data_IF_844831288587
#
_entry.id   IF_844831288587
#
_cell.length_a   1.000
_cell.length_b   1.000
_cell.length_c   1.000
_cell.angle_alpha   90.00
_cell.angle_beta   90.00
_cell.angle_gamma   90.00
#
_symmetry.space_group_name_H-M   'P 1'
#
loop_
_entity.id
_entity.type
_entity.pdbx_description
1 polymer ?
#
# COMPACT_ATOMS: atom_id res chain seq x y z
N UNK A 1 8.70 -6.10 -20.52
CA UNK A 1 8.65 -5.69 -18.91
C UNK A 1 9.43 -7.04 -18.40
N UNK A 2 10.59 -7.02 -18.31
CA UNK A 2 10.95 -8.44 -17.69
C UNK A 2 11.31 -8.58 -16.28
N UNK A 3 10.09 -10.09 -16.26
CA UNK A 3 10.49 -10.44 -14.64
C UNK A 3 11.15 -10.11 -13.88
N UNK A 4 12.57 -9.45 -14.01
CA UNK A 4 13.71 -9.12 -13.31
C UNK A 4 13.17 -7.26 -12.87
N UNK A 5 12.55 -6.85 -13.95
CA UNK A 5 12.37 -5.48 -13.78
C UNK A 5 11.04 -5.44 -12.60
N UNK A 6 10.40 -6.19 -12.31
CA UNK A 6 9.24 -6.05 -11.28
C UNK A 6 9.46 -6.89 -10.26
N UNK A 7 10.65 -7.78 -9.97
CA UNK A 7 11.51 -8.28 -8.91
C UNK A 7 12.13 -6.97 -8.20
N UNK A 8 12.53 -5.87 -9.02
CA UNK A 8 13.23 -4.82 -8.69
C UNK A 8 12.59 -4.00 -7.96
N UNK A 9 11.44 -3.77 -8.64
CA UNK A 9 10.61 -2.22 -7.95
C UNK A 9 9.87 -3.11 -6.62
N UNK A 10 9.35 -4.31 -6.13
CA UNK A 10 9.32 -4.66 -5.31
C UNK A 10 9.94 -4.78 -4.31
N UNK A 11 11.22 -5.04 -4.36
CA UNK A 11 12.52 -5.13 -3.32
C UNK A 11 12.56 -3.70 -3.28
N UNK A 12 12.79 -2.47 -3.90
CA UNK A 12 12.65 -1.05 -3.62
C UNK A 12 11.57 -0.88 -2.52
N UNK A 13 10.23 -1.54 -2.81
CA UNK A 13 9.39 -0.69 -1.70
C UNK A 13 9.64 -1.72 -0.55
N UNK A 14 9.64 -2.99 -0.62
CA UNK A 14 10.25 -4.18 0.49
C UNK A 14 11.48 -3.52 1.57
N UNK A 15 12.75 -2.98 0.70
CA UNK A 15 13.41 -2.26 1.13
C UNK A 15 13.28 -0.97 1.71
N UNK A 16 12.17 0.08 1.52
CA UNK A 16 12.01 0.93 1.83
C UNK A 16 11.38 0.56 3.31
N UNK A 17 10.62 -0.77 3.32
CA UNK A 17 9.95 -0.73 4.44
C UNK A 17 10.63 -1.86 5.30
N UNK A 18 12.25 -2.39 5.36
CA UNK A 18 13.05 -3.03 5.87
C UNK A 18 13.78 -1.93 6.34
N UNK A 19 14.29 -1.10 5.18
CA UNK A 19 15.03 0.18 6.48
C UNK A 19 14.27 0.72 7.12
N UNK A 20 13.04 1.39 7.26
CA UNK A 20 12.30 1.76 8.79
C UNK A 20 12.10 0.76 9.47
N UNK A 21 12.42 -0.37 9.23
CA UNK A 21 11.98 -1.39 10.49
C UNK A 21 13.63 -1.62 11.21
N UNK A 22 14.75 -1.59 10.35
CA UNK A 22 16.01 -1.56 10.63
C UNK A 22 16.44 -0.52 11.44
N UNK A 23 15.94 0.83 11.07
CA UNK A 23 16.44 2.47 11.60
C UNK A 23 15.43 2.28 13.00
N UNK A 24 14.77 1.65 13.35
CA UNK A 24 13.88 1.49 14.73
C UNK A 24 14.55 0.65 15.26
N UNK A 25 15.01 -1.09 14.44
CA UNK A 25 15.89 -1.69 15.54
C UNK A 25 16.87 -1.48 16.08
N UNK A 26 17.85 -0.69 15.30
CA UNK A 26 19.30 0.12 15.78
C UNK A 26 18.86 1.18 16.79
N UNK A 27 18.39 1.95 16.35
CA UNK A 27 17.83 2.98 17.45
C UNK A 27 17.48 1.97 18.91
N UNK A 28 17.08 0.76 18.92
CA UNK A 28 16.75 0.10 20.14
C UNK A 28 17.81 -0.36 21.04
N UNK A 29 18.40 -0.91 20.25
CA UNK A 29 19.66 -1.32 20.57
C UNK A 29 20.92 -0.60 21.36
N UNK A 30 21.08 0.98 20.57
CA UNK A 30 22.13 1.48 21.01
C UNK A 30 21.16 2.37 22.37
N UNK A 31 20.01 2.17 22.55
CA UNK A 31 19.17 2.73 24.07
C UNK A 31 19.38 1.46 24.63
N UNK A 32 19.39 0.19 24.70
CA UNK A 32 19.36 -1.22 25.55
C UNK A 32 20.66 -1.40 26.36
N UNK A 33 21.76 -0.95 26.24
CA UNK A 33 22.97 -0.63 27.36
C UNK A 33 23.19 0.39 28.32
N UNK A 34 21.85 1.03 28.62
CA UNK A 34 21.79 2.00 29.35
C UNK A 34 20.56 1.60 30.57
N UNK A 35 21.05 0.53 31.62
CA UNK A 35 21.01 0.14 32.66
C UNK A 35 18.98 0.24 33.16
N UNK A 36 19.38 -0.96 33.99
CA UNK A 36 18.62 -1.26 34.77
C UNK A 36 17.21 -0.77 35.30
N UNK A 37 16.14 -1.00 35.05
CA UNK A 37 14.67 -0.91 35.70
C UNK A 37 13.62 0.34 35.28
N UNK A 38 13.06 -0.34 34.64
CA UNK A 38 10.88 0.02 34.48
C UNK A 38 11.12 1.81 33.73
N UNK A 39 10.12 1.97 33.25
CA UNK A 39 8.65 0.85 33.04
C UNK A 39 8.41 0.67 31.67
N UNK A 40 7.59 -0.03 31.06
CA UNK A 40 7.37 -0.03 30.09
C UNK A 40 6.56 0.67 29.42
N UNK A 41 6.84 1.85 28.16
CA UNK A 41 7.18 3.03 27.78
C UNK A 41 5.32 3.37 27.00
N UNK A 42 4.93 4.27 27.67
CA UNK A 42 3.57 4.89 27.07
C UNK A 42 4.08 4.92 25.42
N UNK A 43 5.15 5.29 25.24
CA UNK A 43 5.36 5.32 23.51
C UNK A 43 5.75 4.42 22.91
N UNK A 44 5.45 2.87 23.27
CA UNK A 44 5.20 2.09 22.67
C UNK A 44 3.96 1.65 21.76
N UNK A 45 2.61 2.10 23.13
CA UNK A 45 1.52 2.27 22.51
C UNK A 45 1.06 3.39 21.81
N UNK A 46 1.61 4.59 21.84
CA UNK A 46 1.45 6.00 21.11
C UNK A 46 2.00 5.66 19.33
N UNK A 47 3.29 4.63 19.23
CA UNK A 47 3.61 4.35 17.98
C UNK A 47 3.27 3.46 17.31
N UNK A 48 2.35 2.74 17.97
CA UNK A 48 1.71 1.40 17.63
C UNK A 48 0.35 2.06 17.05
N UNK A 49 -1.00 2.92 18.09
CA UNK A 49 -1.84 3.35 17.34
C UNK A 49 -1.60 3.84 16.07
N UNK A 50 -0.45 4.82 16.43
CA UNK A 50 -0.38 5.55 14.97
C UNK A 50 -0.23 5.00 14.01
N UNK A 51 0.57 3.82 13.92
CA UNK A 51 0.60 2.97 12.97
C UNK A 51 -0.66 2.62 12.01
N UNK A 52 -1.66 1.91 13.01
CA UNK A 52 -3.02 1.79 12.21
C UNK A 52 -3.79 3.17 11.72
N UNK A 53 -3.40 3.48 12.40
CA UNK A 53 -4.37 5.17 12.22
C UNK A 53 -3.61 5.73 10.76
N UNK A 54 -2.20 5.23 10.37
CA UNK A 54 -1.50 5.58 9.47
C UNK A 54 -2.02 4.45 7.82
N UNK A 55 -1.87 3.50 8.30
CA UNK A 55 -2.39 2.25 7.82
C UNK A 55 -4.07 2.66 7.09
N UNK A 56 -5.14 2.96 8.06
CA UNK A 56 -5.86 3.47 8.00
C UNK A 56 -6.56 4.53 6.59
N UNK A 57 -5.09 5.80 6.78
CA UNK A 57 -5.60 6.71 5.92
C UNK A 57 -5.01 6.58 4.86
N UNK A 58 -3.88 5.49 4.35
CA UNK A 58 -3.70 5.22 3.25
C UNK A 58 -4.28 4.04 2.62
N UNK A 59 -5.15 3.32 3.45
CA UNK A 59 -6.47 2.67 3.01
C UNK A 59 -7.51 4.05 1.54
N UNK A 60 -7.52 5.26 2.26
CA UNK A 60 -8.36 6.32 2.34
C UNK A 60 -7.41 6.76 0.47
N UNK A 61 -6.29 7.17 0.83
CA UNK A 61 -5.36 7.15 -0.95
C UNK A 61 -5.79 5.94 -1.07
N UNK A 62 -5.44 4.90 -1.24
CA UNK A 62 -6.17 3.82 -2.61
C UNK A 62 -7.26 4.06 -2.62
N UNK A 63 -8.36 4.05 -2.12
CA UNK A 63 -9.42 4.40 -2.56
C UNK A 63 -9.54 5.21 -3.67
N UNK A 64 -9.33 6.19 -3.40
CA UNK A 64 -8.90 7.77 -4.18
C UNK A 64 -8.56 7.56 -5.61
N UNK A 65 -7.25 6.57 -5.47
CA UNK A 65 -6.66 5.93 -6.63
C UNK A 65 -7.88 4.74 -7.33
N UNK A 66 -8.67 3.85 -6.53
CA UNK A 66 -9.26 3.03 -6.99
C UNK A 66 -10.64 4.15 -7.76
N UNK A 67 -10.62 4.90 -7.45
CA UNK A 67 -12.15 5.75 -7.76
C UNK A 67 -11.52 6.40 -9.41
N UNK A 68 -10.46 6.79 -8.95
CA UNK A 68 -9.42 7.63 -10.49
C UNK A 68 -9.98 6.29 -11.77
N UNK A 69 -9.16 5.53 -11.64
CA UNK A 69 -9.32 4.22 -12.36
C UNK A 69 -10.32 4.09 -12.95
N UNK A 70 -11.34 4.21 -11.92
CA UNK A 70 -12.52 3.78 -12.55
C UNK A 70 -13.11 4.88 -13.22
N UNK A 71 -12.69 6.22 -13.22
CA UNK A 71 -13.24 6.83 -13.84
C UNK A 71 -12.81 7.45 -15.41
N UNK A 72 -11.18 7.49 -15.34
CA UNK A 72 -10.86 6.59 -16.21
C UNK A 72 -11.15 5.68 -17.39
N UNK A 73 -12.04 4.64 -16.89
CA UNK A 73 -12.28 3.47 -17.43
C UNK A 73 -13.37 3.69 -17.77
N UNK A 74 -14.06 4.76 -17.21
CA UNK A 74 -15.64 5.06 -17.91
C UNK A 74 -16.04 6.47 -18.94
N UNK A 75 -14.98 7.22 -19.15
CA UNK A 75 -14.92 8.34 -19.25
C UNK A 75 -14.60 8.72 -20.38
N UNK A 76 -12.16 8.41 -19.98
CA UNK A 76 -11.45 8.74 -20.82
C UNK A 76 -10.52 7.76 -22.00
N UNK A 77 -11.65 6.73 -21.88
CA UNK A 77 -11.28 5.61 -22.99
C UNK A 77 -10.41 5.05 -22.40
N UNK A 78 -9.57 5.42 -21.60
CA UNK A 78 -8.07 4.34 -21.26
C UNK A 78 -7.78 2.96 -21.42
N UNK A 79 -8.86 2.17 -21.59
CA UNK A 79 -8.62 0.91 -22.09
C UNK A 79 -8.93 0.33 -23.12
N UNK A 80 -7.48 -0.45 -23.19
CA UNK A 80 -7.12 -0.96 -24.70
C UNK A 80 -8.28 -1.91 -25.16
N UNK A 81 -9.57 -2.63 -24.66
CA UNK A 81 -10.85 -2.64 -25.50
C UNK A 81 -11.96 -2.11 -24.46
N UNK A 82 -13.05 -1.54 -25.47
CA UNK A 82 -14.01 -1.09 -24.44
C UNK A 82 -14.84 -2.38 -23.93
N UNK A 83 -14.75 -3.64 -24.66
CA UNK A 83 -15.25 -4.68 -24.38
C UNK A 83 -15.16 -5.41 -23.39
N UNK A 84 -14.00 -4.99 -22.30
CA UNK A 84 -13.86 -5.57 -21.29
C UNK A 84 -13.89 -4.44 -19.85
N UNK A 85 -14.23 -3.53 -20.60
CA UNK A 85 -15.23 -2.60 -19.83
C UNK A 85 -15.28 -2.81 -18.79
N UNK A 86 -16.98 -3.70 -18.66
CA UNK A 86 -17.16 -4.44 -17.45
C UNK A 86 -16.64 -5.05 -16.10
N UNK A 87 -15.95 -6.36 -16.78
CA UNK A 87 -14.93 -6.93 -16.49
C UNK A 87 -13.53 -6.47 -15.60
N UNK A 88 -13.30 -5.33 -16.29
CA UNK A 88 -12.44 -4.38 -15.33
C UNK A 88 -12.79 -3.80 -14.17
N UNK A 89 -14.72 -3.12 -14.55
CA UNK A 89 -15.00 -2.60 -13.15
C UNK A 89 -15.23 -3.59 -12.44
N UNK A 90 -15.31 -4.77 -12.48
CA UNK A 90 -15.92 -6.05 -11.64
C UNK A 90 -14.63 -6.23 -10.84
N UNK A 91 -13.71 -6.82 -11.06
CA UNK A 91 -12.46 -6.83 -11.13
C UNK A 91 -12.07 -5.29 -10.11
N UNK A 92 -11.98 -4.27 -10.22
CA UNK A 92 -11.96 -3.08 -9.53
C UNK A 92 -12.93 -2.79 -8.10
N UNK A 93 -13.78 -3.12 -8.68
CA UNK A 93 -15.04 -2.77 -7.40
C UNK A 93 -14.46 -4.11 -6.28
N UNK A 94 -14.11 -5.66 -6.39
CA UNK A 94 -13.33 -6.40 -5.90
C UNK A 94 -12.34 -6.00 -5.18
N UNK A 95 -11.35 -5.70 -5.62
CA UNK A 95 -10.35 -4.85 -5.04
C UNK A 95 -10.80 -3.77 -3.90
N UNK A 96 -11.73 -2.91 -4.01
CA UNK A 96 -12.06 -1.78 -3.08
C UNK A 96 -12.82 -2.89 -1.93
N UNK A 97 -13.74 -3.71 -2.92
CA UNK A 97 -14.29 -4.44 -1.47
C UNK A 97 -13.10 -5.15 -0.43
N UNK A 98 -12.12 -5.91 -1.22
CA UNK A 98 -10.89 -6.03 -0.20
C UNK A 98 -10.25 -5.49 0.70
N UNK A 99 -9.79 -4.16 0.10
CA UNK A 99 -9.82 -2.65 0.82
C UNK A 99 -10.41 -2.24 2.06
N UNK A 100 -11.36 -2.42 1.81
CA UNK A 100 -12.59 -2.22 3.29
C UNK A 100 -12.32 -2.97 4.09
N UNK A 101 -12.43 -4.72 2.98
CA UNK A 101 -12.49 -5.93 4.30
C UNK A 101 -10.85 -5.46 5.08
N UNK A 102 -10.03 -5.31 4.67
CA UNK A 102 -8.44 -5.30 5.31
C UNK A 102 -8.76 -4.38 6.27
N UNK A 103 -9.02 -2.93 6.05
CA UNK A 103 -9.34 -1.99 6.81
C UNK A 103 -10.34 -1.94 8.45
N UNK A 104 -10.76 -2.95 8.12
CA UNK A 104 -12.05 -3.08 8.96
C UNK A 104 -11.78 -4.20 9.76
N UNK A 105 -11.19 -5.38 9.41
CA UNK A 105 -10.35 -6.43 9.84
C UNK A 105 -8.84 -6.01 10.81
N UNK A 106 -8.26 -5.15 10.00
CA UNK A 106 -7.21 -4.74 10.78
C UNK A 106 -7.55 -3.49 11.77
N UNK A 107 -8.59 -2.74 11.87
CA UNK A 107 -8.69 -1.84 12.32
C UNK A 107 -8.23 -1.48 13.99
N UNK A 108 -8.30 -2.50 14.61
CA UNK A 108 -7.59 -2.22 16.14
C UNK A 108 -6.15 -3.67 16.30
N UNK A 109 -5.96 -4.08 14.63
CA UNK A 109 -4.68 -4.85 15.08
C UNK A 109 -3.64 -4.04 15.45
N UNK A 110 -2.33 -4.05 16.19
CA UNK A 110 -0.96 -4.19 16.35
C UNK A 110 -0.55 -4.35 15.64
N UNK A 111 -1.01 -5.07 14.74
CA UNK A 111 0.79 -6.20 13.85
C UNK A 111 0.46 -5.19 12.61
N UNK A 112 2.00 -4.30 12.36
CA UNK A 112 2.01 -3.80 11.12
C UNK A 112 2.21 -4.18 9.50
N UNK A 113 3.05 -5.59 10.30
CA UNK A 113 3.09 -6.48 9.25
C UNK A 113 2.07 -7.77 8.08
N UNK A 114 0.75 -7.34 9.32
CA UNK A 114 -0.24 -7.75 8.66
C UNK A 114 -0.59 -7.08 7.89
N UNK A 115 -0.52 -5.53 8.07
CA UNK A 115 -1.02 -4.18 7.28
C UNK A 115 -0.44 -4.30 6.04
N UNK A 116 1.13 -4.27 5.90
CA UNK A 116 1.91 -4.79 5.51
C UNK A 116 1.60 -5.38 4.06
N UNK A 117 1.93 -6.67 4.50
CA UNK A 117 1.60 -7.87 3.87
C UNK A 117 -0.39 -7.77 2.82
N UNK A 118 -1.19 -7.45 3.62
CA UNK A 118 -2.70 -7.50 3.20
C UNK A 118 -2.63 -6.13 1.95
N UNK A 119 -1.96 -5.01 2.45
CA UNK A 119 -2.25 -4.20 1.12
C UNK A 119 -1.27 -4.25 0.18
N UNK A 120 0.09 -4.59 0.28
CA UNK A 120 1.14 -4.67 -0.91
C UNK A 120 0.44 -6.08 -1.69
N UNK A 121 -0.55 -7.06 -0.89
CA UNK A 121 -1.47 -7.51 -2.36
C UNK A 121 -2.21 -7.06 -3.18
N UNK A 122 -3.13 -6.46 -2.38
CA UNK A 122 -3.52 -5.13 -3.01
C UNK A 122 -3.35 -4.41 -3.99
N UNK A 123 -1.98 -3.72 -3.77
CA UNK A 123 -1.42 -3.08 -4.62
C UNK A 123 -0.90 -3.48 -5.86
N UNK A 124 -0.44 -5.04 -5.40
CA UNK A 124 -0.06 -5.50 -6.74
C UNK A 124 -1.14 -6.40 -7.26
N UNK A 125 -2.73 -6.50 -7.05
CA UNK A 125 -3.86 -6.49 -8.01
C UNK A 125 -3.96 -5.35 -8.66
N UNK A 126 -4.24 -4.14 -8.05
CA UNK A 126 -4.35 -3.23 -8.62
C UNK A 126 -3.13 -2.67 -10.00
N UNK A 127 -1.60 -2.76 -9.73
CA UNK A 127 -0.79 -3.12 -11.17
C UNK A 127 -1.12 -3.79 -12.05
N UNK A 128 -1.39 -5.11 -11.55
CA UNK A 128 -1.86 -6.51 -12.73
C UNK A 128 -3.07 -5.95 -13.36
N UNK A 129 -4.00 -5.00 -12.74
CA UNK A 129 -4.86 -5.21 -13.07
C UNK A 129 -5.03 -3.82 -14.36
N UNK A 130 -4.55 -2.78 -13.93
CA UNK A 130 -4.11 -2.03 -14.96
C UNK A 130 -3.05 -2.28 -16.04
N UNK A 131 -2.04 -3.55 -15.68
CA UNK A 131 -1.24 -3.49 -17.05
C UNK A 131 -2.09 -4.42 -17.74
N UNK A 132 -2.87 -5.18 -17.57
CA UNK A 132 -4.11 -6.04 -18.34
C UNK A 132 -4.82 -5.05 -19.58
N UNK A 133 -5.27 -4.09 -18.73
CA UNK A 133 -6.65 -3.52 -19.45
C UNK A 133 -6.31 -2.14 -19.71
N UNK A 134 -5.24 -1.31 -19.62
CA UNK A 134 -5.03 0.37 -20.02
C UNK A 134 -4.20 0.42 -21.05
N UNK A 135 -4.23 1.09 -21.93
CA UNK A 135 -3.88 1.76 -23.13
C UNK A 135 -2.31 1.96 -22.94
N UNK A 136 -2.45 3.07 -21.68
CA UNK A 136 -0.53 3.26 -21.15
C UNK A 136 -0.37 2.82 -19.71
N UNK A 137 -0.20 1.55 -19.89
CA UNK A 137 0.01 0.78 -18.30
C UNK A 137 1.06 1.28 -17.82
N UNK A 138 1.82 1.14 -18.36
CA UNK A 138 3.29 1.60 -17.74
C UNK A 138 3.24 2.83 -16.79
N UNK A 139 2.66 3.91 -17.95
CA UNK A 139 2.63 5.39 -17.11
C UNK A 139 1.52 5.32 -15.80
N UNK A 140 0.48 4.97 -16.41
CA UNK A 140 -0.72 5.05 -15.54
C UNK A 140 -0.01 4.49 -14.14
N UNK A 141 0.37 2.84 -14.23
CA UNK A 141 1.01 2.55 -13.22
C UNK A 141 1.95 3.28 -12.28
N UNK A 142 3.04 3.90 -13.13
CA UNK A 142 4.30 4.95 -12.43
C UNK A 142 3.68 5.75 -11.68
N UNK A 143 2.44 6.62 -12.33
CA UNK A 143 1.95 7.64 -11.23
C UNK A 143 0.79 6.80 -10.16
N UNK A 144 0.47 6.33 -10.47
CA UNK A 144 -0.11 5.83 -8.52
C UNK A 144 0.96 5.15 -7.89
N UNK A 145 2.13 4.68 -8.19
CA UNK A 145 3.30 4.37 -7.69
C UNK A 145 3.95 5.83 -6.60
N UNK A 146 3.86 6.70 -7.91
CA UNK A 146 4.64 8.09 -7.33
C UNK A 146 3.89 8.49 -6.15
N UNK A 147 2.38 8.85 -6.81
CA UNK A 147 1.65 9.32 -6.16
C UNK A 147 1.29 8.78 -4.84
N UNK A 148 1.56 7.55 -4.41
CA UNK A 148 0.87 6.47 -3.11
C UNK A 148 2.29 6.74 -2.31
N UNK A 149 3.51 6.96 -2.85
CA UNK A 149 4.47 6.16 -2.01
C UNK A 149 4.80 7.91 -1.27
N UNK A 150 3.82 9.48 -2.31
CA UNK A 150 4.00 10.49 -1.83
C UNK A 150 2.87 10.72 -0.28
N UNK A 151 2.01 10.23 -0.89
CA UNK A 151 0.78 10.29 0.44
C UNK A 151 1.04 9.43 1.56
N UNK A 152 2.01 8.20 1.15
CA UNK A 152 2.02 7.64 2.63
C UNK A 152 3.64 8.22 3.33
N UNK A 153 4.62 9.12 2.44
CA UNK A 153 5.07 9.85 3.75
C UNK A 153 4.81 11.15 4.41
N UNK A 154 3.73 11.72 3.41
CA UNK A 154 2.97 12.34 4.02
C UNK A 154 1.96 12.41 5.76
N UNK A 155 2.25 11.04 5.81
CA UNK A 155 1.17 10.20 6.66
C UNK A 155 2.17 10.31 7.77
#
# INVERSE_FOLDING_TARGET
MNQMEIYIIIAVVAGVLLYLQIQKFTKRLDEEEAEFGAPRSQIGALTLQNSSEKYQKFCDSIDAHLRELKQHALYDKALKNEDTQEKFLEELSNISKKLTFVQTMNANTKDSGKWESELMEILGRIERLVDENFKEPKETNDKIRESLKEEFTRL
#
